data_IF_247220795210
#
_entry.id   IF_247220795210
#
_cell.length_a   1.000
_cell.length_b   1.000
_cell.length_c   1.000
_cell.angle_alpha   90.00
_cell.angle_beta   90.00
_cell.angle_gamma   90.00
#
_symmetry.space_group_name_H-M   'P 1'
#
loop_
_entity.id
_entity.type
_entity.pdbx_description
1 polymer ?
#
# COMPACT_ATOMS: atom_id res chain seq x y z
N UNK A 1 1.46 -3.80 -25.15
CA UNK A 1 0.74 -3.96 -23.65
C UNK A 1 2.51 -3.51 -22.79
N UNK A 2 3.11 -3.99 -22.52
CA UNK A 2 4.30 -4.14 -21.80
C UNK A 2 4.68 -2.30 -21.49
N UNK A 3 5.35 -1.42 -22.46
CA UNK A 3 5.40 -0.22 -22.54
C UNK A 3 4.05 0.91 -21.90
N UNK A 4 2.88 0.42 -22.41
CA UNK A 4 2.11 1.14 -21.60
C UNK A 4 1.67 0.86 -20.26
N UNK A 5 2.39 -0.41 -19.66
CA UNK A 5 2.30 -0.68 -18.14
C UNK A 5 3.21 -0.02 -17.57
N UNK A 6 4.93 -0.09 -18.10
CA UNK A 6 5.78 0.79 -17.82
C UNK A 6 5.48 2.46 -18.01
N UNK A 7 4.93 3.03 -19.02
CA UNK A 7 4.81 3.97 -19.20
C UNK A 7 3.85 4.68 -17.91
N UNK A 8 2.79 4.25 -17.96
CA UNK A 8 1.20 4.41 -16.83
C UNK A 8 1.63 4.16 -15.17
N UNK A 9 2.98 2.80 -14.99
CA UNK A 9 3.23 3.08 -13.42
C UNK A 9 4.18 4.66 -13.66
N UNK A 10 5.00 4.81 -14.47
CA UNK A 10 5.56 6.16 -14.38
C UNK A 10 4.60 7.32 -14.29
N UNK A 11 4.22 7.12 -14.93
CA UNK A 11 2.98 8.32 -14.76
C UNK A 11 2.37 8.66 -13.34
N UNK A 12 1.82 7.53 -13.11
CA UNK A 12 1.18 7.74 -11.41
C UNK A 12 2.26 7.50 -10.50
N UNK A 13 3.52 7.04 -10.43
CA UNK A 13 4.28 7.35 -9.61
C UNK A 13 5.01 8.93 -9.44
N UNK A 14 5.13 9.47 -10.47
CA UNK A 14 5.84 10.43 -10.79
C UNK A 14 4.89 11.81 -10.59
N UNK A 15 3.51 11.56 -11.05
CA UNK A 15 3.02 12.46 -11.10
C UNK A 15 1.39 12.12 -9.60
N UNK A 16 1.96 11.61 -8.95
CA UNK A 16 1.62 11.54 -7.43
C UNK A 16 2.59 11.96 -6.76
N UNK A 17 3.66 11.85 -7.21
CA UNK A 17 5.03 12.43 -6.25
C UNK A 17 4.36 14.07 -6.56
N UNK A 18 4.69 14.32 -8.07
CA UNK A 18 4.79 15.97 -8.18
C UNK A 18 3.31 16.78 -7.27
N UNK A 19 2.39 16.27 -7.25
CA UNK A 19 0.82 16.44 -7.18
C UNK A 19 1.67 16.45 -5.60
N UNK A 20 1.66 15.72 -4.79
CA UNK A 20 2.44 16.15 -3.49
C UNK A 20 2.93 17.03 -3.21
N UNK A 21 3.97 17.06 -4.22
CA UNK A 21 4.95 18.36 -3.60
C UNK A 21 4.09 19.57 -4.04
N UNK A 22 3.35 19.72 -5.17
CA UNK A 22 2.43 20.89 -5.39
C UNK A 22 1.55 21.36 -4.43
N UNK A 23 1.00 20.24 -4.22
CA UNK A 23 -0.47 20.82 -2.97
C UNK A 23 -0.05 20.80 -1.35
N UNK A 24 1.41 20.76 -1.07
CA UNK A 24 1.90 20.98 0.15
C UNK A 24 1.77 20.14 1.09
N UNK A 25 2.44 20.15 2.28
CA UNK A 25 2.59 18.94 3.37
C UNK A 25 0.81 17.96 3.27
N UNK A 26 0.06 18.69 3.74
CA UNK A 26 -1.34 18.41 4.28
C UNK A 26 -1.96 17.74 3.06
N UNK A 27 -2.37 17.73 1.92
CA UNK A 27 -2.84 17.28 0.18
C UNK A 27 -1.59 16.15 0.28
N UNK A 28 -0.62 16.78 0.25
CA UNK A 28 0.87 15.62 -0.17
C UNK A 28 0.65 14.02 0.43
N UNK A 29 0.32 14.63 1.80
CA UNK A 29 0.49 13.23 2.40
C UNK A 29 -0.79 12.10 2.15
N UNK A 30 -2.24 13.04 1.84
CA UNK A 30 -3.31 11.78 1.25
C UNK A 30 -2.81 11.21 -0.08
N UNK A 31 -1.96 11.98 -1.26
CA UNK A 31 -1.95 11.78 -2.56
C UNK A 31 -1.00 10.58 -2.12
N UNK A 32 -0.16 11.03 -1.07
CA UNK A 32 0.82 10.03 -1.27
C UNK A 32 0.51 8.26 -0.35
N UNK A 33 -0.62 8.28 -0.01
CA UNK A 33 -1.43 6.99 0.58
C UNK A 33 -2.43 6.66 -0.62
N UNK A 34 -2.47 7.51 -1.94
CA UNK A 34 -3.55 6.66 -2.74
C UNK A 34 -2.93 5.53 -3.58
N UNK A 35 -4.33 4.82 -3.99
CA UNK A 35 -3.94 3.53 -4.21
C UNK A 35 -3.12 3.44 -5.54
N UNK A 36 -2.08 3.78 -6.00
CA UNK A 36 -1.83 3.94 -6.81
C UNK A 36 -1.31 2.08 -8.12
N UNK A 37 -1.24 1.43 -7.05
CA UNK A 37 -0.95 0.10 -7.48
C UNK A 37 -2.12 -0.65 -8.18
N UNK A 38 -2.98 -0.18 -6.78
CA UNK A 38 -4.89 -1.06 -6.59
C UNK A 38 -5.86 -0.34 -8.47
N UNK A 39 -4.95 0.73 -8.51
CA UNK A 39 -5.77 1.58 -9.43
C UNK A 39 -5.18 1.04 -11.04
N UNK A 40 -3.83 0.90 -10.92
CA UNK A 40 -2.67 0.39 -11.92
C UNK A 40 -3.47 -1.02 -12.52
N UNK A 41 -3.73 -2.03 -11.44
CA UNK A 41 -3.88 -3.10 -11.59
C UNK A 41 -5.44 -3.43 -12.16
N UNK A 42 -6.34 -2.30 -11.43
CA UNK A 42 -7.68 -2.60 -11.88
C UNK A 42 -8.01 -2.03 -13.49
N UNK A 43 -7.01 -1.05 -13.94
CA UNK A 43 -7.12 -0.29 -15.46
C UNK A 43 -6.67 -1.74 -16.31
N UNK A 44 -5.34 -2.87 -15.77
CA UNK A 44 -5.14 -3.47 -16.70
C UNK A 44 -5.77 -4.84 -16.87
N UNK A 45 -5.90 -5.08 -15.68
CA UNK A 45 -7.17 -6.52 -15.08
C UNK A 45 -8.11 -6.03 -15.74
N UNK A 46 -9.11 -4.94 -15.92
CA UNK A 46 -9.89 -4.62 -16.62
C UNK A 46 -9.82 -4.80 -18.36
N UNK A 47 -8.93 -4.10 -19.21
CA UNK A 47 -8.36 -4.65 -20.20
C UNK A 47 -7.77 -5.89 -20.65
N UNK A 48 -7.04 -6.72 -19.71
CA UNK A 48 -6.76 -7.90 -20.40
C UNK A 48 -7.66 -8.95 -19.43
N UNK A 49 -8.23 -9.29 -18.75
CA UNK A 49 -9.06 -10.05 -18.06
C UNK A 49 -10.73 -9.64 -18.12
N UNK A 50 -10.24 -8.29 -18.51
CA UNK A 50 -12.07 -8.14 -18.39
C UNK A 50 -12.99 -7.21 -16.90
N UNK A 51 -13.57 -6.55 -16.93
CA UNK A 51 -14.31 -6.15 -15.93
C UNK A 51 -14.84 -7.19 -14.64
N UNK A 52 -15.34 -8.21 -14.87
CA UNK A 52 -15.41 -8.91 -13.92
C UNK A 52 -13.96 -9.85 -13.20
N UNK A 53 -13.27 -10.10 -13.79
CA UNK A 53 -11.84 -10.18 -12.77
C UNK A 53 -11.69 -9.23 -12.32
N UNK A 54 -11.54 -8.02 -12.87
CA UNK A 54 -11.14 -6.61 -12.44
C UNK A 54 -11.15 -6.73 -10.70
N UNK A 55 -12.91 -6.46 -11.11
CA UNK A 55 -13.64 -6.50 -9.79
C UNK A 55 -13.85 -7.26 -8.75
N UNK A 56 -13.33 -8.38 -8.93
CA UNK A 56 -12.89 -9.69 -7.91
C UNK A 56 -11.73 -10.03 -7.42
N UNK A 57 -10.75 -9.29 -8.40
CA UNK A 57 -9.36 -9.15 -7.94
C UNK A 57 -9.15 -7.85 -6.87
N UNK A 58 -10.25 -6.77 -7.05
CA UNK A 58 -10.28 -5.62 -6.32
C UNK A 58 -11.12 -6.19 -4.71
N UNK A 59 -12.05 -6.80 -5.10
CA UNK A 59 -12.28 -7.73 -3.58
C UNK A 59 -11.28 -8.20 -2.75
N UNK A 60 -10.11 -9.02 -3.47
CA UNK A 60 -9.61 -9.55 -2.72
C UNK A 60 -8.17 -9.33 -2.45
N UNK A 61 -8.05 -7.83 -3.06
CA UNK A 61 -6.90 -7.12 -2.70
C UNK A 61 -7.13 -6.58 -1.24
N UNK A 62 -8.61 -6.49 -0.23
CA UNK A 62 -9.20 -6.03 0.78
C UNK A 62 -8.16 -7.09 1.87
N UNK A 63 -8.59 -8.51 2.22
CA UNK A 63 -7.73 -9.33 2.37
C UNK A 63 -6.32 -8.99 2.39
N UNK A 64 -5.74 -8.67 1.05
CA UNK A 64 -4.15 -8.82 0.71
C UNK A 64 -3.82 -7.48 1.55
N UNK A 65 -4.47 -6.70 1.48
CA UNK A 65 -3.72 -5.56 1.74
C UNK A 65 -3.56 -5.64 4.25
N UNK A 66 -4.77 -6.78 4.41
CA UNK A 66 -4.34 -7.03 6.04
C UNK A 66 -3.17 -7.64 5.62
N UNK A 67 -2.94 -9.07 4.67
CA UNK A 67 -1.63 -9.51 5.16
C UNK A 67 -0.01 -8.60 4.48
N UNK A 68 -0.43 -6.90 3.83
CA UNK A 68 0.75 -6.61 3.95
C UNK A 68 1.15 -5.77 5.19
N UNK A 69 -0.03 -5.78 6.57
CA UNK A 69 0.10 -5.42 7.40
C UNK A 69 1.51 -5.68 8.44
N UNK A 70 1.67 -7.35 8.25
CA UNK A 70 2.75 -8.03 9.09
C UNK A 70 3.78 -7.85 8.25
N UNK A 71 3.99 -7.24 7.10
CA UNK A 71 5.41 -6.68 6.19
C UNK A 71 6.41 -6.26 7.07
N UNK A 72 6.26 -4.60 7.70
CA UNK A 72 6.24 -3.66 8.12
C UNK A 72 6.94 -4.13 9.86
N UNK A 73 5.84 -5.17 10.37
CA UNK A 73 6.14 -5.75 11.64
C UNK A 73 7.52 -6.87 11.53
N UNK A 74 7.24 -7.44 10.79
CA UNK A 74 8.75 -8.59 10.29
C UNK A 74 9.50 -7.72 10.13
N UNK A 75 9.71 -6.69 9.21
CA UNK A 75 11.00 -5.67 8.63
C UNK A 75 11.26 -5.36 10.42
N UNK A 76 10.63 -4.66 10.71
CA UNK A 76 11.31 -4.35 12.63
C UNK A 76 11.78 -5.14 13.16
N UNK A 77 10.56 -6.40 13.20
CA UNK A 77 11.52 -7.68 13.78
C UNK A 77 12.75 -8.03 13.71
N UNK A 78 13.27 -8.35 12.28
CA UNK A 78 14.32 -8.32 11.62
C UNK A 78 15.78 -7.33 12.24
N UNK A 79 15.20 -5.81 12.11
CA UNK A 79 16.23 -5.10 12.76
C UNK A 79 16.66 -5.11 13.86
N UNK A 80 15.65 -5.54 14.61
CA UNK A 80 16.12 -5.51 16.31
C UNK A 80 16.66 -6.83 16.72
N UNK A 81 16.63 -8.29 15.74
CA UNK A 81 17.02 -9.47 16.61
C UNK A 81 18.30 -9.38 15.68
N UNK A 82 18.96 -9.25 14.70
CA UNK A 82 19.61 -9.27 13.98
C UNK A 82 20.64 -7.59 13.70
N UNK A 83 21.47 -7.41 15.10
CA UNK A 83 22.44 -7.04 14.95
C UNK A 83 23.34 -6.65 14.33
N UNK A 84 23.46 -5.96 12.67
CA UNK A 84 24.30 -6.09 12.18
C UNK A 84 24.48 -4.82 11.27
N UNK A 85 25.33 -4.76 10.45
CA UNK A 85 25.83 -3.70 9.41
C UNK A 85 24.59 -3.19 8.64
N UNK A 86 24.72 -2.07 8.53
CA UNK A 86 22.86 -1.31 8.27
C UNK A 86 22.72 -2.22 6.81
N UNK A 87 23.53 -2.38 5.87
CA UNK A 87 23.15 -3.07 4.79
C UNK A 87 22.57 -4.30 5.13
N UNK A 88 23.12 -5.04 5.44
CA UNK A 88 22.43 -6.58 6.28
C UNK A 88 21.34 -6.55 7.00
N UNK A 89 21.12 -5.60 7.66
CA UNK A 89 19.67 -4.93 8.36
C UNK A 89 18.80 -4.82 7.88
N UNK A 90 18.73 -3.82 6.33
CA UNK A 90 17.79 -3.55 5.35
C UNK A 90 17.51 -4.96 4.66
N UNK A 91 18.53 -5.49 4.35
CA UNK A 91 18.53 -7.08 3.71
C UNK A 91 17.95 -7.58 4.23
N UNK A 92 18.21 -8.35 5.76
CA UNK A 92 17.27 -8.99 6.62
C UNK A 92 15.92 -8.12 7.16
N UNK A 93 15.51 -7.05 6.42
CA UNK A 93 14.03 -6.32 6.88
C UNK A 93 13.39 -6.66 5.78
N UNK A 94 13.83 -6.09 4.23
CA UNK A 94 13.41 -6.85 3.32
C UNK A 94 13.07 -8.06 3.47
N UNK A 95 13.65 -9.08 3.74
CA UNK A 95 13.59 -10.65 3.50
C UNK A 95 12.89 -10.76 4.68
N UNK A 96 12.60 -10.72 5.69
CA UNK A 96 11.62 -11.57 6.87
C UNK A 96 10.20 -10.77 6.47
N UNK A 97 10.20 -9.34 6.21
CA UNK A 97 8.99 -8.89 5.73
C UNK A 97 8.14 -9.35 4.69
N UNK A 98 9.24 -9.43 3.31
CA UNK A 98 8.28 -10.31 2.68
C UNK A 98 8.09 -11.28 2.79
N UNK A 99 8.60 -12.36 3.39
CA UNK A 99 8.08 -13.82 3.56
C UNK A 99 7.18 -13.82 4.71
N UNK A 100 7.00 -12.63 5.93
CA UNK A 100 5.75 -12.55 6.50
C UNK A 100 4.22 -12.12 5.68
N UNK A 101 4.57 -11.51 4.52
CA UNK A 101 3.67 -11.23 3.49
C UNK A 101 2.58 -12.18 2.81
N UNK A 102 4.34 -13.16 2.48
CA UNK A 102 3.77 -14.67 1.80
C UNK A 102 3.46 -15.28 2.97
N UNK A 103 3.69 -15.61 3.90
CA UNK A 103 2.96 -16.40 4.87
C UNK A 103 1.68 -16.38 4.74
N UNK A 104 1.12 -14.58 4.89
CA UNK A 104 0.12 -14.56 5.58
C UNK A 104 -1.02 -14.32 4.88
N UNK A 105 -0.50 -14.20 2.79
CA UNK A 105 -1.00 -14.67 1.70
C UNK A 105 -1.50 -15.74 1.37
N UNK A 106 -0.47 -16.86 1.74
CA UNK A 106 -0.77 -18.14 1.88
C UNK A 106 -1.98 -18.69 2.96
N UNK A 107 -1.72 -18.37 3.96
CA UNK A 107 -2.79 -18.64 4.99
C UNK A 107 -4.17 -18.02 4.70
N UNK A 108 -4.71 -16.86 4.16
CA UNK A 108 -5.22 -15.99 3.40
C UNK A 108 -6.30 -16.73 2.77
N UNK A 109 -5.21 -17.35 1.58
CA UNK A 109 -5.66 -18.18 0.51
C UNK A 109 -6.56 -19.28 1.18
N UNK A 110 -6.59 -19.95 1.77
CA UNK A 110 -7.46 -20.73 2.57
C UNK A 110 -8.72 -20.47 3.51
N UNK A 111 -8.68 -19.27 4.01
CA UNK A 111 -9.71 -18.74 4.53
C UNK A 111 -11.12 -18.20 3.92
N UNK A 112 -12.02 -19.10 4.09
CA UNK A 112 -13.45 -18.62 3.18
C UNK A 112 -13.83 -17.05 3.79
N UNK A 113 -12.70 -16.26 3.39
CA UNK A 113 -13.55 -14.86 3.36
C UNK A 113 -13.99 -14.35 2.45
N UNK A 114 -15.33 -13.77 2.57
CA UNK A 114 -16.23 -13.33 1.76
C UNK A 114 -16.86 -11.93 1.84
N UNK A 115 -17.82 -11.30 1.28
CA UNK A 115 -18.38 -9.99 1.08
C UNK A 115 -18.78 -9.30 2.44
N UNK A 116 -19.44 -10.56 3.51
CA UNK A 116 -19.35 -9.18 4.89
C UNK A 116 -18.19 -9.57 5.83
N UNK A 117 -16.89 -10.88 5.33
CA UNK A 117 -16.30 -10.91 6.28
C UNK A 117 -14.93 -10.00 6.02
N UNK A 118 -14.63 -10.00 4.57
CA UNK A 118 -13.33 -8.55 3.84
C UNK A 118 -12.97 -8.23 4.63
N UNK A 119 -13.99 -7.00 4.90
CA UNK A 119 -13.88 -5.54 5.42
C UNK A 119 -13.38 -5.56 7.25
N UNK A 120 -14.65 -5.89 7.55
CA UNK A 120 -13.85 -6.47 9.07
C UNK A 120 -12.82 -6.81 9.50
N UNK A 121 -12.14 -7.79 8.57
CA UNK A 121 -11.28 -8.67 8.86
C UNK A 121 -10.18 -7.29 8.69
N UNK A 122 -10.04 -6.52 7.73
CA UNK A 122 -9.14 -5.70 7.30
C UNK A 122 -8.85 -4.59 8.21
N UNK A 123 -10.27 -4.17 8.63
CA UNK A 123 -10.18 -3.25 9.75
C UNK A 123 -9.33 -3.93 11.10
N UNK A 124 -10.19 -4.91 11.78
CA UNK A 124 -9.47 -5.53 12.79
C UNK A 124 -8.00 -5.60 12.46
N UNK A 125 -7.06 -6.15 11.83
CA UNK A 125 -6.05 -6.20 11.19
C UNK A 125 -5.13 -4.94 11.54
N UNK A 126 -6.11 -3.75 10.81
CA UNK A 126 -5.30 -2.44 10.81
C UNK A 126 -5.58 -1.81 12.16
N UNK A 127 -6.54 -1.92 12.96
CA UNK A 127 -6.85 -1.50 14.28
C UNK A 127 -5.68 -2.24 15.34
N UNK A 128 -5.43 -3.54 14.79
CA UNK A 128 -5.08 -4.28 15.55
C UNK A 128 -3.81 -3.40 15.79
N UNK A 129 -2.65 -3.57 14.31
CA UNK A 129 -1.81 -3.03 14.17
C UNK A 129 -1.35 -1.43 14.55
N UNK A 130 -2.90 -0.63 14.38
CA UNK A 130 -2.44 0.68 14.82
C UNK A 130 -2.25 0.72 16.66
N UNK A 131 -2.97 -0.19 17.47
CA UNK A 131 -2.88 -0.40 18.69
C UNK A 131 -1.30 -1.12 19.10
N UNK A 132 -1.37 -2.19 18.34
CA UNK A 132 0.21 -2.54 18.74
C UNK A 132 1.29 -1.50 18.67
N UNK A 133 1.38 -0.86 17.77
CA UNK A 133 2.70 0.52 17.28
C UNK A 133 2.33 1.12 18.04
N UNK A 134 1.62 1.83 18.57
CA UNK A 134 1.16 2.95 19.74
C UNK A 134 1.79 2.81 20.86
N UNK A 135 1.82 1.70 21.05
CA UNK A 135 2.87 1.26 22.84
C UNK A 135 4.45 1.15 22.31
N UNK A 136 4.89 1.50 20.91
CA UNK A 136 6.19 1.37 20.68
C UNK A 136 6.69 2.87 20.77
N UNK A 137 7.93 2.83 21.20
CA UNK A 137 8.66 4.26 21.87
C UNK A 137 8.78 4.75 20.31
N UNK A 138 8.17 5.87 20.46
CA UNK A 138 8.44 7.17 19.05
C UNK A 138 9.82 7.22 19.49
N UNK A 139 10.84 6.94 18.64
CA UNK A 139 12.51 7.72 18.57
C UNK A 139 12.80 8.76 17.34
N UNK A 140 11.73 8.96 16.75
CA UNK A 140 12.21 9.46 15.21
C UNK A 140 11.07 10.55 14.71
N UNK A 141 11.50 12.29 14.79
CA UNK A 141 11.12 12.99 13.73
C UNK A 141 11.57 12.65 12.05
N UNK A 142 10.47 12.35 11.67
CA UNK A 142 10.75 12.14 9.96
C UNK A 142 11.70 13.51 9.13
N UNK A 143 12.57 14.00 9.50
CA UNK A 143 13.09 15.05 8.84
C UNK A 143 13.08 14.77 7.06
N UNK A 144 11.62 15.93 6.61
CA UNK A 144 11.65 15.57 4.97
C UNK A 144 12.90 16.21 4.42
N UNK A 145 13.43 15.10 3.95
CA UNK A 145 14.93 15.65 3.26
C UNK A 145 14.20 15.83 1.51
N UNK A 146 15.04 16.30 0.47
CA UNK A 146 14.75 16.89 -1.00
C UNK A 146 14.18 14.98 -1.28
N UNK A 147 13.29 15.09 -2.59
CA UNK A 147 13.26 13.68 -3.06
C UNK A 147 14.25 13.48 -3.96
N UNK A 148 15.10 12.18 -3.75
CA UNK A 148 16.22 11.88 -4.49
C UNK A 148 16.08 11.40 -5.88
N UNK A 149 16.26 11.57 -7.16
CA UNK A 149 16.29 11.14 -8.10
C UNK A 149 16.26 8.97 -8.07
N UNK A 150 17.10 8.94 -7.58
CA UNK A 150 17.54 7.61 -7.18
C UNK A 150 16.48 7.10 -6.21
N UNK A 151 15.60 7.64 -5.40
CA UNK A 151 14.35 7.04 -5.08
C UNK A 151 13.52 6.84 -5.84
N UNK A 152 13.15 7.77 -6.84
CA UNK A 152 12.50 7.82 -7.42
C UNK A 152 12.14 7.03 -8.70
N UNK A 153 13.23 6.76 -8.96
CA UNK A 153 13.50 5.50 -9.78
C UNK A 153 13.48 4.11 -9.64
N UNK A 154 13.72 3.97 -8.34
CA UNK A 154 13.43 2.93 -7.94
C UNK A 154 11.99 2.73 -7.50
N UNK A 155 11.13 3.57 -6.79
CA UNK A 155 9.79 3.38 -7.19
C UNK A 155 8.97 3.21 -8.04
N UNK A 156 9.89 4.00 -9.33
CA UNK A 156 8.99 3.38 -10.58
C UNK A 156 9.23 2.22 -11.05
N UNK A 157 10.46 1.85 -10.60
CA UNK A 157 10.80 0.48 -11.27
C UNK A 157 10.43 -0.96 -10.65
N UNK A 158 10.82 -0.62 -9.01
CA UNK A 158 9.38 -1.55 -8.39
C UNK A 158 8.03 -1.43 -8.90
N UNK A 159 7.14 -0.64 -8.31
CA UNK A 159 5.84 -0.33 -9.28
C UNK A 159 5.78 -0.97 -10.77
N UNK A 160 6.52 -0.51 -12.09
CA UNK A 160 6.49 -1.16 -13.08
C UNK A 160 6.82 -2.40 -13.04
N UNK A 161 7.94 -3.30 -12.48
CA UNK A 161 8.16 -4.96 -12.05
C UNK A 161 6.52 -5.36 -11.61
N UNK A 162 6.18 -4.67 -10.60
CA UNK A 162 5.12 -5.79 -9.88
C UNK A 162 4.05 -5.73 -10.64
N UNK A 163 3.65 -4.31 -11.93
CA UNK A 163 2.26 -4.09 -12.42
C UNK A 163 2.85 -5.68 -13.30
N UNK A 164 3.83 -5.71 -14.06
CA UNK A 164 4.62 -6.63 -14.83
C UNK A 164 3.55 -8.10 -14.92
N UNK A 165 4.59 -7.83 -13.25
CA UNK A 165 4.45 -9.57 -12.61
C UNK A 165 3.64 -9.85 -12.38
N UNK A 166 2.46 -9.13 -12.26
CA UNK A 166 1.02 -9.67 -11.64
C UNK A 166 0.22 -9.51 -12.68
N UNK A 167 0.26 -8.59 -13.46
CA UNK A 167 -0.45 -8.66 -14.63
C UNK A 167 -0.39 -9.93 -15.76
N UNK A 168 0.89 -10.40 -16.20
CA UNK A 168 1.47 -11.38 -16.68
C UNK A 168 0.97 -12.88 -16.58
N UNK A 169 1.13 -12.84 -14.79
CA UNK A 169 0.60 -14.16 -14.44
C UNK A 169 -0.99 -14.23 -14.33
N UNK A 170 -1.57 -13.26 -14.54
CA UNK A 170 -3.10 -13.01 -13.68
C UNK A 170 -3.84 -14.09 -14.25
N UNK A 171 -3.77 -14.39 -15.33
CA UNK A 171 -4.80 -15.34 -16.37
C UNK A 171 -4.48 -17.01 -15.61
N UNK A 172 -3.27 -17.30 -15.19
CA UNK A 172 -2.84 -18.54 -14.45
C UNK A 172 -3.63 -18.33 -13.31
N UNK A 173 -2.81 -17.38 -11.93
CA UNK A 173 -3.12 -17.19 -11.07
C UNK A 173 -4.77 -17.23 -10.71
N UNK A 174 -5.74 -16.67 -11.83
CA UNK A 174 -6.85 -16.34 -11.38
C UNK A 174 -7.27 -14.98 -10.16
N UNK A 175 -8.25 -14.35 -10.32
CA UNK A 175 -8.87 -13.01 -10.02
C UNK A 175 -8.33 -13.26 -8.05
N UNK A 176 -8.40 -14.62 -7.60
CA UNK A 176 -8.37 -14.50 -6.24
C UNK A 176 -6.91 -14.25 -5.87
N UNK A 177 -5.95 -14.86 -6.20
CA UNK A 177 -4.66 -14.99 -6.04
C UNK A 177 -4.13 -13.53 -6.74
N UNK A 178 -4.68 -13.05 -7.86
CA UNK A 178 -4.29 -11.41 -8.44
C UNK A 178 -4.24 -10.38 -7.21
N UNK A 179 -5.31 -10.52 -6.80
CA UNK A 179 -6.19 -9.35 -5.79
C UNK A 179 -4.81 -9.43 -4.50
N UNK A 180 -4.49 -10.98 -4.24
CA UNK A 180 -4.18 -10.60 -2.46
C UNK A 180 -2.85 -10.31 -3.16
N UNK A 181 -1.63 -10.34 -4.07
CA UNK A 181 -0.30 -10.18 -4.20
C UNK A 181 -0.52 -8.81 -4.85
N UNK A 182 -1.60 -8.31 -5.25
CA UNK A 182 -1.80 -6.92 -5.59
C UNK A 182 -1.83 -5.97 -3.89
N UNK A 183 -2.38 -6.58 -2.83
CA UNK A 183 -1.94 -6.26 -2.13
C UNK A 183 -0.49 -5.73 -1.34
N UNK A 184 0.71 -6.54 -1.89
CA UNK A 184 1.84 -6.15 -1.78
C UNK A 184 2.76 -4.79 -1.61
N UNK A 185 3.21 -4.50 -0.50
CA UNK A 185 3.35 -2.79 -0.58
C UNK A 185 4.61 -2.28 -1.31
N UNK A 186 4.50 -2.09 -2.41
CA UNK A 186 5.15 -2.21 -3.69
C UNK A 186 6.16 -0.93 -3.57
N UNK A 187 5.63 -0.18 -3.14
CA UNK A 187 5.73 1.42 -2.64
C UNK A 187 6.43 1.65 -1.15
N UNK A 188 5.57 1.13 -0.64
CA UNK A 188 5.90 1.53 0.91
C UNK A 188 7.43 0.95 1.45
N UNK A 189 7.50 -0.80 1.01
CA UNK A 189 8.87 -1.48 1.89
C UNK A 189 10.17 -0.84 1.04
N UNK A 190 10.33 -0.84 -0.46
CA UNK A 190 10.97 -0.21 -0.84
C UNK A 190 11.87 1.41 -0.40
N UNK A 191 10.95 2.15 -0.71
CA UNK A 191 10.65 3.38 0.13
C UNK A 191 11.38 3.63 1.45
N UNK A 192 11.03 2.43 2.72
CA UNK A 192 11.43 2.57 3.80
C UNK A 192 12.62 1.87 3.69
N UNK A 193 12.93 0.79 3.23
CA UNK A 193 14.01 0.02 2.90
C UNK A 193 15.32 1.28 2.69
N UNK A 194 15.15 1.90 1.29
CA UNK A 194 16.06 2.60 1.12
C UNK A 194 16.24 4.19 2.24
N UNK A 195 15.41 4.36 2.43
CA UNK A 195 15.78 5.27 3.75
C UNK A 195 16.18 5.20 4.99
N UNK A 196 15.89 3.47 5.74
CA UNK A 196 16.49 3.06 6.28
C UNK A 196 18.37 2.75 6.26
N UNK A 197 18.15 2.39 4.63
CA UNK A 197 19.87 1.99 4.22
C UNK A 197 20.64 3.92 4.55
N UNK A 198 19.59 4.75 4.05
CA UNK A 198 20.60 6.55 4.47
C UNK A 198 20.27 6.88 5.70
N UNK A 199 19.25 6.64 6.31
CA UNK A 199 19.26 7.04 7.78
C UNK A 199 19.23 6.25 8.67
N UNK A 200 19.18 5.53 9.19
CA UNK A 200 19.11 4.46 9.68
C UNK A 200 17.75 3.91 10.59
N UNK A 201 17.86 2.85 11.21
CA UNK A 201 16.65 2.75 11.97
C UNK A 201 15.57 3.42 12.89
N UNK A 202 15.84 4.52 12.73
CA UNK A 202 14.93 6.11 13.29
C UNK A 202 13.48 6.12 12.59
N UNK A 203 14.22 5.96 10.66
CA UNK A 203 13.09 6.07 9.74
C UNK A 203 11.65 5.17 9.96
N UNK A 204 12.08 4.11 10.21
CA UNK A 204 11.17 2.76 10.34
C UNK A 204 10.04 3.11 11.18
N UNK A 205 10.04 3.52 11.94
CA UNK A 205 9.01 3.92 13.12
C UNK A 205 7.51 4.53 12.44
N UNK A 206 7.87 5.84 11.81
CA UNK A 206 6.60 6.42 11.34
C UNK A 206 6.24 5.85 10.28
N UNK A 207 6.86 4.83 9.31
CA UNK A 207 6.31 4.38 8.92
C UNK A 207 5.12 3.50 8.64
N UNK A 208 5.72 2.57 10.09
CA UNK A 208 5.00 1.80 10.41
C UNK A 208 3.67 1.99 10.95
N UNK A 209 3.49 3.37 12.05
CA UNK A 209 2.84 3.86 12.37
C UNK A 209 1.62 4.51 11.23
N UNK A 210 1.82 4.67 10.42
CA UNK A 210 1.22 5.77 9.28
C UNK A 210 0.32 4.68 8.10
N UNK A 211 0.92 3.32 8.23
CA UNK A 211 0.77 2.34 7.02
C UNK A 211 -0.42 1.83 7.11
N UNK A 212 -1.43 1.53 8.50
CA UNK A 212 -2.52 0.50 8.96
C UNK A 212 -3.64 1.51 8.19
N UNK A 213 -3.35 3.17 8.22
CA UNK A 213 -4.38 3.75 8.01
C UNK A 213 -4.48 4.30 6.44
N UNK A 214 -3.18 4.12 6.15
CA UNK A 214 -3.10 4.21 4.27
C UNK A 214 -3.56 2.68 3.75
N UNK A 215 -3.52 1.75 4.57
CA UNK A 215 -3.83 0.42 4.07
C UNK A 215 -5.46 0.46 4.10
N UNK A 216 -5.90 0.65 5.07
CA UNK A 216 -7.12 0.96 5.10
C UNK A 216 -8.25 1.98 4.11
N UNK A 217 -7.35 2.71 3.97
CA UNK A 217 -8.15 3.57 3.02
C UNK A 217 -8.19 3.05 1.53
N UNK A 218 -7.15 1.89 1.05
CA UNK A 218 -6.71 1.08 -0.03
C UNK A 218 -7.92 0.16 -0.05
N UNK A 219 -8.29 -0.51 1.52
CA UNK A 219 -9.10 -1.32 1.36
C UNK A 219 -10.74 -0.23 1.26
N UNK A 220 -10.87 0.42 1.02
CA UNK A 220 -12.15 1.33 0.65
C UNK A 220 -12.33 1.19 -0.51
N UNK A 221 -11.16 1.88 -1.40
CA UNK A 221 -10.93 1.83 -2.60
C UNK A 221 -11.62 0.98 -3.24
N UNK A 222 -11.12 -0.46 -2.86
CA UNK A 222 -11.13 -1.67 -3.13
C UNK A 222 -12.28 -2.60 -3.23
N UNK A 223 -13.10 -2.12 -2.10
CA UNK A 223 -14.45 -2.42 -1.40
C UNK A 223 -15.28 -1.60 -2.29
N UNK A 224 -15.44 -0.33 -2.93
CA UNK A 224 -15.93 0.75 -3.89
C UNK A 224 -15.42 0.07 -5.16
N UNK A 225 -14.62 -0.27 -5.63
CA UNK A 225 -14.18 -0.89 -7.09
C UNK A 225 -14.90 -2.04 -7.47
N UNK A 226 -14.54 -2.88 -6.35
CA UNK A 226 -15.59 -4.43 -6.56
C UNK A 226 -16.90 -4.52 -6.23
N UNK A 227 -17.39 -3.51 -6.24
CA UNK A 227 -18.79 -3.49 -6.09
C UNK A 227 -19.48 -2.40 -7.15
N UNK A 228 -18.68 -2.05 -7.76
CA UNK A 228 -18.92 -0.46 -8.84
C UNK A 228 -18.56 -0.50 -10.45
N UNK A 229 -17.44 -1.46 -10.44
CA UNK A 229 -16.79 -1.82 -11.37
C UNK A 229 -17.87 -2.35 -12.95
N UNK A 230 -18.43 -3.38 -12.49
CA UNK A 230 -19.46 -4.28 -13.24
C UNK A 230 -20.39 -3.01 -13.65
N UNK A 231 -21.16 -2.23 -12.76
CA UNK A 231 -22.12 -1.63 -12.94
C UNK A 231 -22.48 -0.45 -13.99
N UNK A 232 -21.07 0.29 -13.60
CA UNK A 232 -20.65 1.74 -13.71
C UNK A 232 -19.18 2.09 -14.86
N UNK A 233 -18.90 0.73 -15.09
CA UNK A 233 -17.42 0.71 -15.89
C UNK A 233 -16.33 1.56 -15.47
N UNK A 234 -15.50 1.08 -15.96
CA UNK A 234 -13.86 1.53 -15.08
C UNK A 234 -13.87 3.22 -14.82
N UNK A 235 -13.89 4.22 -15.97
CA UNK A 235 -13.49 5.54 -15.57
C UNK A 235 -14.13 5.90 -13.74
N UNK A 236 -15.68 5.43 -14.00
CA UNK A 236 -16.44 6.04 -13.39
C UNK A 236 -16.39 5.56 -11.58
N UNK A 237 -16.00 4.26 -11.66
CA UNK A 237 -15.59 2.98 -10.65
C UNK A 237 -14.54 3.93 -10.01
N UNK A 238 -13.25 4.38 -10.48
CA UNK A 238 -12.09 5.01 -10.35
C UNK A 238 -12.65 6.29 -9.53
N UNK A 239 -13.05 7.22 -10.23
CA UNK A 239 -13.34 8.25 -10.12
C UNK A 239 -14.28 8.18 -8.18
N UNK A 240 -15.08 7.38 -8.36
CA UNK A 240 -16.14 7.36 -7.13
C UNK A 240 -14.76 6.52 -5.94
N UNK A 241 -14.27 5.64 -6.45
CA UNK A 241 -13.39 5.36 -5.30
C UNK A 241 -11.89 5.63 -4.79
N UNK A 242 -11.79 6.99 -5.92
CA UNK A 242 -11.08 7.61 -5.00
C UNK A 242 -11.73 8.94 -4.00
N UNK A 243 -13.07 9.34 -4.92
CA UNK A 243 -13.34 10.40 -3.75
C UNK A 243 -14.03 10.25 -2.73
N UNK A 244 -14.39 8.65 -2.25
CA UNK A 244 -14.58 7.72 -1.03
C UNK A 244 -13.32 7.74 -0.28
N UNK A 245 -12.20 7.60 -0.52
CA UNK A 245 -10.79 7.08 -0.55
C UNK A 245 -10.42 8.47 0.06
N UNK A 246 -10.46 9.44 -0.74
CA UNK A 246 -10.15 10.87 -0.12
C UNK A 246 -10.82 11.50 1.23
N UNK A 247 -12.06 11.55 1.13
CA UNK A 247 -13.38 11.47 1.99
C UNK A 247 -12.78 10.58 3.38
N UNK A 248 -12.49 9.88 3.51
CA UNK A 248 -11.65 8.62 4.26
C UNK A 248 -10.48 9.18 5.01
N UNK A 249 -9.96 9.59 4.51
CA UNK A 249 -8.49 9.86 4.60
C UNK A 249 -8.44 11.88 5.11
N UNK A 250 -9.31 12.73 4.78
CA UNK A 250 -9.55 13.93 5.05
C UNK A 250 -10.22 13.54 6.69
N UNK A 251 -11.28 12.81 6.44
CA UNK A 251 -11.93 12.69 7.53
C UNK A 251 -10.42 12.05 9.20
N UNK A 252 -9.73 11.23 8.91
CA UNK A 252 -8.67 10.64 9.82
C UNK A 252 -8.29 12.24 10.35
N UNK A 253 -7.68 12.58 9.42
CA UNK A 253 -6.49 13.87 9.41
C UNK A 253 -7.25 15.00 10.31
N UNK A 254 -8.61 15.51 9.95
CA UNK A 254 -9.44 15.92 10.59
C UNK A 254 -9.47 15.65 12.12
N UNK A 255 -9.58 14.25 12.71
CA UNK A 255 -9.77 13.82 13.47
C UNK A 255 -8.95 13.19 14.86
N UNK A 256 -7.41 13.45 13.91
CA UNK A 256 -5.92 13.92 14.15
C UNK A 256 -5.75 14.90 14.68
N UNK A 257 -6.18 16.15 14.04
CA UNK A 257 -5.92 17.85 14.56
C UNK A 257 -5.39 18.19 16.03
N UNK A 258 -4.92 18.24 16.27
CA UNK A 258 -4.04 18.91 17.71
C UNK A 258 -5.31 19.63 18.36
N UNK A 259 -6.55 19.20 19.37
CA UNK A 259 -6.99 20.56 20.10
C UNK A 259 -6.38 21.68 20.01
N UNK A 260 -6.44 22.27 19.63
CA UNK A 260 -5.69 23.77 20.18
C UNK A 260 -6.09 24.19 21.80
N UNK A 261 -4.95 24.10 22.45
CA UNK A 261 -4.88 24.24 23.76
C UNK A 261 -5.47 25.84 24.26
N UNK A 262 -6.74 25.19 25.05
CA UNK A 262 -7.73 26.33 25.52
C UNK A 262 -6.84 27.58 26.51
N UNK A 263 -6.51 28.59 26.20
CA UNK A 263 -5.93 29.80 26.87
C UNK A 263 -6.21 29.85 28.51
#
# INVERSE_FOLDING_TARGET
MLAAKIAASAFFVLGGTAAAEWLGPRLGSILGSAPQLAVLSLIFFSIEQGPAFAAESAFWTIPGMGAAVPVYLGYLLATRLIPAPRAWSVAAGVSLGTATFVIATLALSVIPLGPLTAMPFAAAVCLGASLLVRRLPDTATLRRGPLSVSLLAVRVAVSALTVLAVTSVAHVLGPKWSGLVVGFPVNGLPVMALLHARYGTAVIMPFIRMFPVGAFGICIFNLVASRTLVRIGLPATIALAYAVDVAYLAAVAWLRRPRPESP
#
